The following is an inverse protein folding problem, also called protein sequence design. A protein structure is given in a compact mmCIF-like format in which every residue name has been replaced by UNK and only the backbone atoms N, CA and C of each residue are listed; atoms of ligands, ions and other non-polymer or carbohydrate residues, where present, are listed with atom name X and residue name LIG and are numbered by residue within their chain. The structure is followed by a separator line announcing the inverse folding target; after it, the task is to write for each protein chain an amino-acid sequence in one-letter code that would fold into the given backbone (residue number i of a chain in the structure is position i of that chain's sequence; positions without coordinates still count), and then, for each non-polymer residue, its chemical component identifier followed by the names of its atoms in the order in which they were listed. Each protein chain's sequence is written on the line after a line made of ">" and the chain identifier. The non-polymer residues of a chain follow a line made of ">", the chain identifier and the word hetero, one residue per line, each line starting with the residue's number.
data_IF_322401137062
#
_entry.id   IF_322401137062
#
_cell.length_a   1.000
_cell.length_b   1.000
_cell.length_c   1.000
_cell.angle_alpha   90.00
_cell.angle_beta   90.00
_cell.angle_gamma   90.00
#
_symmetry.space_group_name_H-M   'P 1'
#
loop_
_entity.id
_entity.type
_entity.pdbx_description
1 polymer ?
#
# COMPACT_ATOMS: atom_id res chain seq x y z
N UNK A 1 -10.13 -20.82 20.65
CA UNK A 1 -10.57 -19.76 21.21
C UNK A 1 -10.59 -19.80 22.56
N UNK A 2 -10.95 -20.80 23.13
CA UNK A 2 -11.56 -21.30 24.60
C UNK A 2 -10.49 -20.53 25.54
N UNK A 3 -9.60 -20.02 25.19
CA UNK A 3 -8.22 -19.38 26.08
C UNK A 3 -8.24 -17.86 25.83
N UNK A 4 -8.98 -17.47 24.98
CA UNK A 4 -9.15 -16.06 24.25
C UNK A 4 -9.66 -15.26 25.71
N UNK A 5 -8.42 -14.42 25.73
CA UNK A 5 -9.03 -13.16 26.74
C UNK A 5 -9.65 -11.82 26.06
N UNK A 6 -10.62 -11.20 26.62
CA UNK A 6 -11.23 -9.75 26.10
C UNK A 6 -11.19 -9.11 26.75
N UNK A 7 -10.65 -7.87 26.63
CA UNK A 7 -10.40 -6.49 27.41
C UNK A 7 -10.75 -5.22 26.23
N UNK A 8 -11.36 -4.23 27.14
CA UNK A 8 -11.28 -3.12 26.87
C UNK A 8 -10.12 -1.98 27.17
N UNK A 9 -9.19 -2.38 27.79
CA UNK A 9 -8.04 -1.59 28.49
C UNK A 9 -6.95 -1.78 28.11
N UNK A 10 -6.26 -1.05 27.09
CA UNK A 10 -5.25 -1.21 26.91
C UNK A 10 -4.06 -1.51 27.52
N UNK A 11 -3.63 -1.50 28.87
CA UNK A 11 -3.02 -1.55 30.27
C UNK A 11 -2.46 -3.18 29.85
N UNK A 12 -4.07 -3.84 30.02
CA UNK A 12 -3.98 -5.41 30.23
C UNK A 12 -2.62 -5.81 29.10
N UNK A 13 -2.88 -5.11 27.37
CA UNK A 13 -1.96 -5.59 26.59
C UNK A 13 -0.51 -6.01 27.10
N UNK A 14 -0.35 -4.17 27.63
CA UNK A 14 1.20 -3.61 28.38
C UNK A 14 1.30 -4.54 29.10
N UNK A 15 0.90 -5.39 30.31
CA UNK A 15 1.11 -5.87 31.43
C UNK A 15 0.60 -7.20 31.06
N UNK A 16 0.49 -7.69 30.15
CA UNK A 16 -0.21 -8.92 29.05
C UNK A 16 1.74 -9.54 29.25
N UNK A 17 1.75 -10.98 29.25
CA UNK A 17 3.61 -12.20 28.97
C UNK A 17 2.65 -12.27 27.72
N UNK A 18 3.15 -11.73 26.62
CA UNK A 18 2.92 -11.76 24.90
C UNK A 18 4.25 -11.23 24.17
N UNK A 19 4.47 -12.32 23.01
CA UNK A 19 5.99 -11.99 22.20
C UNK A 19 5.34 -11.11 21.21
N UNK A 20 4.10 -11.10 20.73
CA UNK A 20 4.06 -10.06 19.29
C UNK A 20 2.44 -9.46 19.81
N UNK A 21 2.19 -8.28 19.54
CA UNK A 21 1.25 -7.59 18.90
C UNK A 21 0.83 -7.37 17.66
N UNK A 22 -0.86 -7.78 17.19
CA UNK A 22 -1.20 -7.22 16.20
C UNK A 22 -2.17 -6.07 15.91
N UNK A 23 -1.21 -5.57 15.32
CA UNK A 23 -2.53 -3.77 15.29
C UNK A 23 -2.88 -3.88 14.11
N UNK A 24 -4.51 -3.61 13.96
CA UNK A 24 -5.45 -3.87 12.92
C UNK A 24 -6.36 -2.83 13.09
N UNK A 25 -6.39 -1.52 14.16
CA UNK A 25 -7.33 -0.64 14.64
C UNK A 25 -7.68 0.67 13.65
N UNK A 26 -6.37 0.60 12.79
CA UNK A 26 -6.73 2.05 12.40
C UNK A 26 -6.45 3.21 12.83
N UNK A 27 -6.87 4.44 12.10
CA UNK A 27 -6.15 5.84 12.83
C UNK A 27 -4.53 5.75 12.99
N UNK A 28 -4.08 6.94 13.29
CA UNK A 28 -2.62 7.35 14.13
C UNK A 28 -2.38 7.12 15.31
N UNK A 29 -3.13 8.12 15.74
CA UNK A 29 -2.28 8.77 17.33
C UNK A 29 -2.62 7.58 18.60
N UNK A 30 -3.39 6.75 18.73
CA UNK A 30 -3.61 6.07 19.43
C UNK A 30 -3.01 4.55 18.81
N UNK A 31 -3.15 3.99 17.49
CA UNK A 31 -1.98 2.77 17.09
C UNK A 31 -0.85 3.10 17.67
N UNK A 32 -0.18 4.46 17.05
CA UNK A 32 1.49 4.42 17.20
C UNK A 32 1.71 4.30 18.70
N UNK A 33 0.65 4.67 19.98
CA UNK A 33 1.14 4.59 20.87
C UNK A 33 1.66 3.33 21.85
N UNK A 34 0.19 2.19 21.46
CA UNK A 34 0.36 1.22 20.92
C UNK A 34 1.18 0.14 19.96
N UNK A 35 2.08 0.38 19.42
CA UNK A 35 3.16 0.00 18.33
C UNK A 35 4.40 0.08 19.18
N UNK A 36 4.44 1.72 19.51
CA UNK A 36 5.88 2.19 19.97
C UNK A 36 5.56 1.81 21.38
N UNK A 37 5.07 1.52 22.36
CA UNK A 37 4.89 1.22 23.80
C UNK A 37 5.22 -0.70 23.36
N UNK A 38 4.60 -1.78 22.48
CA UNK A 38 4.95 -2.67 22.26
C UNK A 38 6.14 -3.02 21.98
N UNK A 39 7.25 -2.53 20.99
CA UNK A 39 8.17 -2.18 21.04
C UNK A 39 9.31 -1.95 21.57
N UNK A 40 9.06 -0.84 22.82
CA UNK A 40 9.84 -0.50 23.62
C UNK A 40 9.92 -1.74 24.72
N UNK A 41 8.62 -2.33 24.91
CA UNK A 41 8.80 -3.82 25.94
C UNK A 41 9.55 -4.92 25.40
N UNK A 42 10.10 -4.96 24.05
CA UNK A 42 10.67 -6.07 23.50
C UNK A 42 9.87 -6.94 22.60
N UNK A 43 8.51 -6.72 21.93
CA UNK A 43 7.82 -7.12 21.51
C UNK A 43 7.28 -7.19 20.15
N UNK A 44 7.62 -8.29 19.33
CA UNK A 44 7.46 -8.43 17.77
C UNK A 44 5.79 -7.36 17.69
N UNK A 45 6.05 -6.37 16.51
CA UNK A 45 4.30 -6.00 16.57
C UNK A 45 4.54 -6.25 14.51
N UNK A 46 2.93 -6.63 14.25
CA UNK A 46 2.85 -6.55 12.89
C UNK A 46 1.85 -5.61 12.85
N UNK A 47 1.68 -4.55 11.62
CA UNK A 47 0.64 -3.66 11.44
C UNK A 47 0.00 -3.59 10.16
N UNK A 48 -1.35 -3.47 9.78
CA UNK A 48 -2.10 -3.08 8.37
C UNK A 48 -2.25 -1.61 8.61
N UNK A 49 -1.53 -1.11 9.56
CA UNK A 49 -1.93 0.77 8.93
C UNK A 49 -1.00 2.12 8.82
N UNK A 50 -1.00 1.49 7.08
CA UNK A 50 -0.65 2.72 6.12
C UNK A 50 -0.31 3.85 6.39
N UNK A 51 -1.43 4.45 7.06
CA UNK A 51 -1.82 5.87 7.71
C UNK A 51 -0.97 6.30 8.40
N UNK A 52 -0.07 5.62 9.33
CA UNK A 52 0.58 5.42 10.66
C UNK A 52 1.67 5.55 10.21
N UNK A 53 2.45 4.41 9.69
CA UNK A 53 3.55 3.75 8.61
C UNK A 53 4.16 5.21 7.68
N UNK A 54 3.10 5.38 7.24
CA UNK A 54 3.67 6.38 6.56
C UNK A 54 4.30 8.32 7.20
N UNK A 55 3.89 8.42 8.20
CA UNK A 55 4.67 9.09 9.55
C UNK A 55 5.46 8.92 10.13
N UNK A 56 5.23 7.34 10.64
CA UNK A 56 6.07 7.31 11.51
C UNK A 56 7.27 6.27 11.57
N UNK A 57 7.10 5.05 10.27
CA UNK A 57 7.63 4.17 9.78
C UNK A 57 9.57 4.32 10.41
N UNK A 58 9.95 5.37 10.35
CA UNK A 58 11.33 5.47 10.20
C UNK A 58 11.97 5.40 11.93
N UNK A 59 11.06 6.10 12.89
CA UNK A 59 11.36 5.97 14.45
C UNK A 59 10.60 4.81 14.74
N UNK A 60 10.07 3.86 14.79
CA UNK A 60 9.49 2.64 14.75
C UNK A 60 10.35 1.63 14.30
N UNK A 61 10.64 1.48 13.01
CA UNK A 61 11.59 0.77 12.23
C UNK A 61 12.97 0.72 13.20
N UNK A 62 13.28 1.71 13.49
CA UNK A 62 14.94 2.38 14.75
C UNK A 62 14.86 1.75 15.60
N UNK A 63 12.86 2.19 16.45
CA UNK A 63 12.99 1.35 18.04
C UNK A 63 13.27 -0.28 17.70
N UNK A 64 12.73 -0.60 16.43
CA UNK A 64 12.22 -2.12 16.89
C UNK A 64 13.60 -3.06 16.13
N UNK A 65 15.08 -2.18 15.63
CA UNK A 65 16.14 -2.38 15.73
C UNK A 65 16.84 -2.79 16.77
N UNK A 66 16.17 -1.30 17.35
CA UNK A 66 17.43 -1.20 19.24
C UNK A 66 17.16 -2.23 20.12
N UNK A 67 15.39 -2.38 19.68
CA UNK A 67 14.92 -4.01 20.67
C UNK A 67 15.50 -5.68 20.36
N UNK A 68 15.89 -5.07 18.97
CA UNK A 68 16.37 -6.69 17.98
C UNK A 68 15.01 -7.65 18.09
N UNK A 69 13.80 -6.60 17.90
CA UNK A 69 12.40 -7.13 17.34
C UNK A 69 12.12 -6.94 16.22
N UNK A 70 10.86 -7.52 15.38
CA UNK A 70 10.40 -7.13 14.10
C UNK A 70 9.19 -6.38 14.73
N UNK A 71 9.21 -5.10 13.14
CA UNK A 71 8.37 -4.83 12.86
C UNK A 71 7.74 -5.00 11.49
N UNK A 72 7.22 -5.80 11.25
CA UNK A 72 6.18 -6.35 10.06
C UNK A 72 5.07 -5.44 9.49
N UNK A 73 4.43 -5.69 8.20
CA UNK A 73 3.62 -4.72 7.70
C UNK A 73 3.27 -4.67 6.39
N UNK A 74 3.08 -6.21 5.90
CA UNK A 74 3.14 -6.62 4.24
C UNK A 74 1.72 -6.37 3.97
N UNK A 75 0.33 -6.18 5.24
CA UNK A 75 -0.90 -5.70 4.97
C UNK A 75 -1.07 -4.08 4.45
N UNK A 76 -0.47 -3.21 4.80
CA UNK A 76 -0.33 -2.11 4.63
C UNK A 76 -0.13 -1.36 3.66
N UNK A 77 0.59 -2.52 2.15
CA UNK A 77 0.32 -2.01 0.80
C UNK A 77 0.16 -2.97 -0.02
N UNK A 78 -0.85 -2.76 -0.64
CA UNK A 78 -1.79 -3.82 -1.99
C UNK A 78 -2.41 -5.17 -1.15
N UNK A 79 -2.83 -5.10 0.28
CA UNK A 79 -3.31 -6.04 0.41
C UNK A 79 -3.05 -7.52 0.31
N UNK A 80 -3.37 -8.44 -0.33
CA UNK A 80 -3.25 -9.59 -0.78
C UNK A 80 -1.81 -9.94 -1.77
N UNK A 81 -1.42 -8.88 -2.03
CA UNK A 81 0.20 -8.95 -2.85
C UNK A 81 1.13 -8.93 -1.76
N UNK A 82 2.05 -9.75 -2.00
CA UNK A 82 3.37 -9.53 -1.24
C UNK A 82 4.21 -9.01 -1.62
N UNK A 83 4.01 -7.38 -1.62
CA UNK A 83 5.31 -6.81 -2.47
C UNK A 83 6.38 -6.41 -1.20
N UNK A 84 6.13 -5.97 -0.22
CA UNK A 84 6.89 -5.75 0.98
C UNK A 84 8.12 -7.08 0.53
N UNK A 85 7.64 -8.03 1.18
CA UNK A 85 8.70 -9.11 1.15
C UNK A 85 8.85 -9.75 -0.10
N UNK A 86 7.92 -9.14 -1.19
CA UNK A 86 8.90 -9.27 -2.65
C UNK A 86 10.01 -8.35 -2.97
N UNK A 87 10.14 -7.29 -2.61
CA UNK A 87 11.45 -6.37 -2.74
C UNK A 87 12.66 -6.50 -1.81
N UNK A 88 11.97 -7.13 -0.42
CA UNK A 88 13.03 -7.04 0.59
C UNK A 88 13.33 -7.95 0.34
N UNK A 89 13.15 -9.23 0.12
CA UNK A 89 13.24 -10.95 0.09
C UNK A 89 13.99 -10.70 -1.51
N UNK A 90 12.71 -10.89 -2.50
CA UNK A 90 12.51 -11.60 -3.73
C UNK A 90 13.62 -11.40 -4.38
N UNK A 91 13.91 -9.74 -4.55
CA UNK A 91 14.73 -8.83 -5.45
C UNK A 91 15.90 -8.05 -4.56
N UNK A 92 16.20 -8.22 -3.04
CA UNK A 92 16.98 -8.14 -2.51
C UNK A 92 18.58 -8.11 -2.98
N UNK A 93 18.92 -9.03 -4.04
CA UNK A 93 19.88 -8.79 -4.88
C UNK A 93 20.10 -7.46 -5.74
N UNK A 94 19.34 -6.86 -6.16
CA UNK A 94 18.76 -5.59 -7.07
C UNK A 94 18.98 -4.36 -6.56
N UNK A 95 19.41 -3.54 -7.21
CA UNK A 95 19.25 -2.02 -6.89
C UNK A 95 17.93 -1.28 -7.96
N UNK A 96 16.90 -1.07 -6.89
CA UNK A 96 15.59 -0.63 -7.49
C UNK A 96 15.97 0.92 -8.02
N UNK A 97 15.52 0.72 -9.71
CA UNK A 97 15.63 2.09 -10.02
C UNK A 97 14.29 2.71 -10.01
N UNK A 98 13.60 1.78 -10.38
CA UNK A 98 12.00 2.60 -10.02
C UNK A 98 10.77 1.92 -9.89
N UNK A 99 9.73 1.98 -9.48
CA UNK A 99 8.34 1.76 -8.66
C UNK A 99 7.48 2.74 -9.34
N UNK A 100 6.34 1.45 -9.82
CA UNK A 100 5.26 2.48 -10.58
C UNK A 100 3.91 1.21 -9.87
N UNK A 101 2.87 2.08 -9.42
CA UNK A 101 1.54 0.97 -9.20
C UNK A 101 0.17 1.70 -9.35
N UNK A 102 -0.35 0.73 -9.64
CA UNK A 102 -2.42 1.03 -9.11
C UNK A 102 -2.43 0.45 -8.03
N UNK A 103 -2.07 1.50 -7.12
CA UNK A 103 -2.17 1.34 -5.31
C UNK A 103 -3.63 1.57 -5.04
N UNK A 104 -4.29 1.76 -5.78
CA UNK A 104 -5.89 1.94 -5.12
C UNK A 104 -6.70 1.54 -6.06
N UNK A 105 -7.99 0.54 -5.16
CA UNK A 105 -9.09 -0.71 -6.20
C UNK A 105 -10.04 0.12 -6.42
N UNK A 106 -10.37 1.21 -5.59
CA UNK A 106 -11.48 2.11 -6.35
C UNK A 106 -11.59 3.35 -7.79
N UNK A 107 -10.25 3.84 -7.57
CA UNK A 107 -9.98 4.43 -8.84
C UNK A 107 -9.76 3.52 -9.83
N UNK A 108 -9.09 2.23 -10.12
CA UNK A 108 -8.93 1.76 -10.83
C UNK A 108 -9.74 0.74 -11.36
N UNK A 109 -11.16 1.01 -10.64
CA UNK A 109 -12.45 0.07 -10.76
C UNK A 109 -12.71 1.29 -12.07
N UNK A 110 -13.06 2.48 -11.23
CA UNK A 110 -14.06 3.60 -11.68
C UNK A 110 -13.16 4.03 -13.59
N UNK A 111 -11.94 4.26 -13.48
CA UNK A 111 -11.27 4.32 -14.73
C UNK A 111 -11.37 3.10 -15.55
N UNK A 112 -11.41 1.79 -15.07
CA UNK A 112 -11.85 0.61 -16.05
C UNK A 112 -12.74 0.27 -16.79
N UNK A 113 -13.92 1.57 -16.07
CA UNK A 113 -15.45 1.55 -16.59
C UNK A 113 -15.56 2.51 -17.10
N UNK A 114 -15.06 3.33 -16.89
CA UNK A 114 -14.69 4.83 -17.82
C UNK A 114 -14.38 4.38 -19.31
N UNK A 115 -13.26 3.67 -19.02
CA UNK A 115 -12.29 3.06 -20.31
C UNK A 115 -13.54 1.99 -21.24
N UNK A 116 -13.82 1.01 -19.94
CA UNK A 116 -14.41 -0.23 -21.24
C UNK A 116 -16.00 0.05 -21.91
N UNK A 117 -16.68 0.36 -20.19
CA UNK A 117 -18.27 1.11 -20.82
C UNK A 117 -18.32 2.64 -21.29
N UNK A 118 -17.62 3.63 -21.29
CA UNK A 118 -18.42 4.94 -21.45
C UNK A 118 -18.59 5.41 -20.37
N UNK A 119 -18.08 5.28 -19.10
CA UNK A 119 -19.28 5.78 -18.19
C UNK A 119 -18.57 6.87 -17.57
N UNK A 120 -19.36 8.39 -17.32
CA UNK A 120 -18.96 9.19 -16.58
C UNK A 120 -18.29 8.99 -15.14
N UNK A 121 -17.73 10.22 -14.98
CA UNK A 121 -16.92 10.08 -13.68
C UNK A 121 -17.96 9.90 -12.08
N UNK A 122 -19.03 10.54 -12.24
CA UNK A 122 -20.17 10.44 -11.52
C UNK A 122 -20.99 8.76 -11.62
N UNK A 123 -21.26 8.72 -12.45
CA UNK A 123 -21.65 6.97 -12.80
C UNK A 123 -21.22 6.26 -11.92
N UNK A 124 -19.32 6.00 -12.65
CA UNK A 124 -18.67 5.62 -12.40
C UNK A 124 -18.60 5.02 -10.27
N UNK A 125 -18.78 6.27 -9.95
CA UNK A 125 -18.40 6.40 -8.53
C UNK A 125 -19.42 6.13 -7.56
N UNK A 126 -21.17 6.36 -8.13
CA UNK A 126 -21.96 5.91 -7.84
C UNK A 126 -22.08 4.60 -7.66
N UNK A 127 -21.51 4.06 -8.64
CA UNK A 127 -21.77 1.79 -9.12
C UNK A 127 -20.25 1.93 -7.69
N UNK A 128 -19.48 2.31 -7.93
CA UNK A 128 -17.78 2.16 -7.01
C UNK A 128 -18.62 2.35 -5.43
N UNK A 129 -19.91 3.00 -4.94
CA UNK A 129 -20.03 3.44 -3.63
C UNK A 129 -21.25 1.84 -3.44
N UNK A 130 -22.23 1.81 -4.87
CA UNK A 130 -22.79 0.36 -4.39
C UNK A 130 -22.64 -0.87 -4.53
N UNK A 131 -21.26 -0.72 -4.82
CA UNK A 131 -20.95 -2.08 -4.60
C UNK A 131 -19.56 -2.13 -3.37
N UNK A 132 -19.79 -1.40 -2.88
CA UNK A 132 -18.65 -0.98 -1.77
C UNK A 132 -17.28 -0.94 -1.64
N UNK A 133 -17.43 -0.73 -2.77
CA UNK A 133 -15.33 -0.11 -3.23
C UNK A 133 -15.14 1.54 -2.60
N UNK A 134 -15.93 2.16 -2.60
CA UNK A 134 -15.83 3.96 -2.17
C UNK A 134 -16.83 3.92 -1.40
N UNK A 135 -16.42 4.73 0.11
CA UNK A 135 -17.05 4.93 0.89
C UNK A 135 -17.71 6.05 0.37
N UNK A 136 -18.98 7.05 1.58
CA UNK A 136 -19.80 7.92 1.12
C UNK A 136 -18.45 9.27 0.89
N UNK A 137 -17.66 9.57 1.41
CA UNK A 137 -16.60 10.19 1.40
C UNK A 137 -15.31 9.59 0.71
N UNK A 138 -15.37 9.58 -0.51
CA UNK A 138 -14.23 9.07 -1.16
C UNK A 138 -13.36 9.68 -1.45
N UNK A 139 -12.63 10.69 -0.76
CA UNK A 139 -11.79 11.93 -0.76
C UNK A 139 -10.23 11.29 -1.05
N UNK A 140 -9.93 10.17 -0.06
CA UNK A 140 -9.23 9.75 -0.11
C UNK A 140 -8.41 8.71 -1.26
N UNK A 141 -9.37 8.01 -1.81
CA UNK A 141 -9.40 7.52 -3.21
C UNK A 141 -8.92 8.40 -4.61
N UNK A 142 -10.40 8.64 -4.37
CA UNK A 142 -10.59 9.97 -5.65
C UNK A 142 -9.60 10.91 -6.22
N UNK A 143 -9.06 11.28 -4.70
CA UNK A 143 -8.21 12.49 -4.52
C UNK A 143 -6.27 11.98 -4.78
N UNK A 144 -6.28 10.81 -4.44
CA UNK A 144 -4.89 10.35 -4.84
C UNK A 144 -3.96 9.93 -3.52
N UNK A 145 -5.01 10.31 -2.41
CA UNK A 145 -4.06 10.43 -1.31
C UNK A 145 -3.65 8.90 -0.59
N UNK A 146 -4.65 7.86 -0.86
CA UNK A 146 -4.18 6.18 -0.83
C UNK A 146 -2.96 6.08 -1.63
N UNK A 147 -2.99 5.74 -2.41
CA UNK A 147 -2.06 5.62 -3.30
C UNK A 147 -0.90 6.60 -3.12
N UNK A 148 -0.96 7.85 -2.51
CA UNK A 148 0.54 8.08 -2.12
C UNK A 148 1.26 7.72 -0.75
N UNK A 149 0.30 7.40 0.43
CA UNK A 149 0.72 6.82 1.35
C UNK A 149 1.52 5.53 0.52
N UNK A 150 0.63 4.47 0.18
CA UNK A 150 1.46 3.24 -0.19
C UNK A 150 2.69 3.32 -1.29
N UNK A 151 2.81 4.38 -1.81
CA UNK A 151 3.80 4.66 -3.06
C UNK A 151 4.99 5.63 -1.81
N UNK A 152 4.59 6.11 -0.97
CA UNK A 152 5.66 6.53 -0.28
C UNK A 152 6.22 5.13 0.89
N UNK A 153 5.92 4.38 0.78
CA UNK A 153 6.06 3.18 1.79
C UNK A 153 6.99 2.26 1.20
N UNK A 154 6.21 2.29 -0.51
CA UNK A 154 7.21 1.45 -0.93
C UNK A 154 8.43 2.25 -1.75
N UNK A 155 8.63 3.41 -1.69
CA UNK A 155 9.24 4.48 -2.18
C UNK A 155 10.99 3.91 -1.08
N UNK A 156 10.68 4.40 0.20
CA UNK A 156 11.35 4.05 1.67
C UNK A 156 11.88 2.70 1.48
N UNK A 157 11.19 1.71 1.04
CA UNK A 157 11.58 0.00 0.71
C UNK A 157 12.78 -0.21 -0.33
N UNK A 158 12.25 0.61 -1.26
CA UNK A 158 12.99 0.22 -2.58
C UNK A 158 14.60 0.89 -2.35
N UNK A 159 14.14 2.00 -2.14
CA UNK A 159 15.60 2.49 -1.61
C UNK A 159 16.73 2.87 -0.42
N UNK A 160 15.80 2.20 0.39
CA UNK A 160 16.27 2.65 2.01
C UNK A 160 17.07 3.69 2.02
N UNK A 161 15.77 4.64 1.93
CA UNK A 161 15.73 6.32 2.17
C UNK A 161 14.72 6.64 2.22
N UNK A 162 15.11 7.80 3.43
CA UNK A 162 13.50 8.75 3.67
C UNK A 162 12.90 9.36 2.82
N UNK A 163 11.87 8.84 3.10
CA UNK A 163 10.58 9.85 2.14
C UNK A 163 9.69 10.51 2.62
N UNK A 164 9.58 11.83 3.05
CA UNK A 164 8.14 12.78 3.39
C UNK A 164 6.96 12.65 2.88
N UNK A 165 6.65 11.93 3.19
CA UNK A 165 4.90 12.06 2.82
C UNK A 165 4.54 13.31 2.44
N UNK A 166 4.30 14.35 3.00
CA UNK A 166 4.09 15.74 2.49
C UNK A 166 4.98 16.41 1.78
N UNK A 167 6.11 15.82 0.76
CA UNK A 167 6.86 15.97 -0.47
C UNK A 167 6.22 15.13 -1.56
N UNK A 168 5.47 14.69 -1.28
CA UNK A 168 4.40 13.36 -2.64
C UNK A 168 3.93 14.41 -3.27
N UNK A 169 3.78 14.51 -4.35
CA UNK A 169 3.04 15.62 -5.26
C UNK A 169 1.47 14.82 -5.61
N UNK A 170 0.54 14.91 -5.51
CA UNK A 170 -0.66 14.44 -5.63
C UNK A 170 -1.40 14.91 -6.51
N UNK A 171 -2.11 14.01 -7.52
CA UNK A 171 -3.15 14.44 -8.07
C UNK A 171 -4.27 13.46 -8.76
N UNK A 172 -5.65 14.11 -8.35
CA UNK A 172 -6.16 12.67 -8.03
C UNK A 172 -7.20 12.22 -9.72
N UNK A 173 -8.48 11.61 -9.48
CA UNK A 173 -8.95 11.76 -10.83
C UNK A 173 -10.08 12.22 -10.95
N UNK A 174 -10.57 13.48 -10.23
CA UNK A 174 -11.84 14.17 -9.20
C UNK A 174 -11.73 15.33 -10.92
N UNK A 175 -10.82 15.71 -11.49
CA UNK A 175 -10.80 16.01 -12.35
C UNK A 175 -10.67 15.28 -14.41
N UNK A 176 -10.92 14.64 -14.30
CA UNK A 176 -10.66 12.98 -15.64
C UNK A 176 -11.97 13.46 -16.07
N UNK A 177 -12.39 13.25 -17.35
CA UNK A 177 -13.54 13.36 -17.97
C UNK A 177 -13.26 12.63 -19.11
N UNK A 178 -14.56 11.85 -19.23
CA UNK A 178 -15.19 10.94 -20.09
C UNK A 178 -14.40 11.03 -21.54
N UNK A 179 -14.49 12.04 -21.58
CA UNK A 179 -13.52 12.68 -22.99
C UNK A 179 -12.61 12.30 -23.72
N UNK A 180 -11.87 12.86 -22.27
CA UNK A 180 -10.47 12.30 -22.23
C UNK A 180 -10.09 11.09 -22.56
N UNK A 181 -10.50 9.82 -22.00
CA UNK A 181 -10.34 8.61 -21.74
C UNK A 181 -10.69 7.96 -22.97
N UNK A 182 -11.32 8.63 -23.82
CA UNK A 182 -12.08 8.17 -25.15
C UNK A 182 -11.48 8.35 -26.09
N UNK A 183 -10.62 10.06 -25.91
CA UNK A 183 -9.38 10.71 -27.09
C UNK A 183 -7.77 9.45 -26.83
N UNK A 184 -7.60 9.25 -25.57
CA UNK A 184 -6.48 8.07 -25.28
C UNK A 184 -6.72 6.95 -26.03
N UNK A 185 -7.64 6.25 -25.11
CA UNK A 185 -8.17 5.30 -26.16
C UNK A 185 -8.37 4.86 -27.68
N UNK A 186 -8.05 5.88 -28.31
CA UNK A 186 -8.47 6.08 -29.74
C UNK A 186 -6.68 6.20 -30.25
N UNK A 187 -5.75 6.34 -29.44
CA UNK A 187 -4.44 6.76 -29.29
C UNK A 187 -3.90 5.25 -29.39
N UNK A 188 -4.51 4.80 -28.77
CA UNK A 188 -3.34 3.17 -28.01
C UNK A 188 -3.21 3.23 -26.72
N UNK A 189 -4.03 4.17 -25.98
CA UNK A 189 -3.43 4.32 -24.49
C UNK A 189 -4.74 4.03 -23.66
N UNK A 190 -4.22 3.60 -22.67
CA UNK A 190 -5.16 3.23 -21.78
C UNK A 190 -5.02 4.11 -19.96
N UNK A 191 -5.62 5.44 -19.60
CA UNK A 191 -5.25 5.82 -18.83
C UNK A 191 -5.73 5.13 -17.33
N UNK A 192 -4.36 4.87 -16.47
CA UNK A 192 -4.29 4.57 -15.23
C UNK A 192 -4.34 5.55 -13.81
N UNK A 193 -4.81 5.65 -12.49
CA UNK A 193 -4.32 6.79 -11.63
C UNK A 193 -2.84 5.47 -11.07
N UNK A 194 -1.38 6.34 -11.11
CA UNK A 194 -0.21 5.45 -10.72
C UNK A 194 0.76 6.52 -9.52
N UNK A 195 0.68 5.73 -8.49
CA UNK A 195 1.88 6.13 -8.07
C UNK A 195 3.37 5.72 -8.50
N UNK A 196 4.35 6.83 -8.39
CA UNK A 196 5.38 6.49 -8.84
C UNK A 196 6.51 6.91 -8.30
N UNK A 197 7.55 6.10 -8.00
CA UNK A 197 8.63 6.29 -7.58
C UNK A 197 10.24 6.17 -8.73
N UNK A 198 10.58 7.17 -8.90
CA UNK A 198 12.22 6.95 -9.64
C UNK A 198 13.18 7.43 -8.43
N UNK A 199 13.98 6.43 -8.93
CA UNK A 199 15.53 7.41 -8.05
C UNK A 199 16.47 7.72 -9.59
N UNK A 200 16.97 9.04 -8.83
CA UNK A 200 17.72 9.76 -9.98
C UNK A 200 18.93 9.66 -9.40
N UNK A 201 19.79 11.04 -10.52
CA UNK A 201 21.06 11.49 -9.56
C UNK A 201 21.36 12.41 -8.77
N UNK A 202 19.71 13.22 -9.24
CA UNK A 202 19.26 14.33 -8.61
C UNK A 202 18.04 14.41 -7.02
N UNK A 203 18.28 13.25 -6.80
CA UNK A 203 17.07 12.16 -5.63
C UNK A 203 16.32 11.55 -6.31
N UNK A 204 15.45 11.26 -4.98
CA UNK A 204 13.93 10.52 -5.31
C UNK A 204 12.83 11.20 -5.82
N UNK A 205 12.36 10.82 -6.75
CA UNK A 205 11.48 11.60 -7.63
C UNK A 205 9.48 10.61 -7.16
N UNK A 206 8.87 11.25 -6.55
CA UNK A 206 7.56 10.67 -6.04
C UNK A 206 6.59 11.20 -6.36
N UNK A 207 5.30 10.29 -6.79
CA UNK A 207 4.00 11.40 -6.91
C UNK A 207 2.88 10.56 -7.10
N UNK A 208 1.72 10.60 -7.34
CA UNK A 208 0.31 10.11 -7.47
C UNK A 208 0.06 10.70 -8.54
N UNK A 209 -0.52 10.41 -9.80
CA UNK A 209 -1.13 11.12 -10.84
C UNK A 209 -1.81 10.07 -12.06
N UNK A 210 -2.95 10.71 -12.38
CA UNK A 210 -3.44 10.03 -13.93
C UNK A 210 -2.37 9.82 -14.87
N UNK A 211 -1.94 8.94 -15.32
CA UNK A 211 -1.02 8.53 -16.56
C UNK A 211 -1.75 7.57 -17.87
N UNK A 212 -1.45 8.25 -18.59
CA UNK A 212 -1.55 7.57 -20.00
C UNK A 212 -0.94 6.43 -20.18
N UNK A 213 -0.70 5.34 -20.29
CA UNK A 213 -0.26 3.77 -20.59
C UNK A 213 -0.31 3.78 -21.64
N UNK A 214 0.39 3.45 -22.70
CA UNK A 214 0.13 2.16 -24.17
C UNK A 214 -0.22 1.65 -23.71
N UNK A 215 -1.18 0.61 -24.57
CA UNK A 215 -1.84 -0.55 -24.43
C UNK A 215 -1.06 -1.80 -24.55
N UNK A 216 0.20 -1.97 -24.74
CA UNK A 216 1.27 -2.59 -24.69
C UNK A 216 2.42 -2.76 -23.18
N UNK A 217 1.96 -1.69 -22.29
CA UNK A 217 2.41 -1.62 -21.09
C UNK A 217 1.54 -2.72 -20.36
N UNK A 218 2.43 -3.34 -19.57
CA UNK A 218 1.75 -4.63 -18.16
C UNK A 218 0.51 -4.20 -17.73
N UNK A 219 0.71 -2.48 -16.91
CA UNK A 219 0.07 -2.00 -15.94
C UNK A 219 -1.27 -1.35 -17.04
N UNK A 220 -1.72 -1.23 -17.83
CA UNK A 220 -2.49 -0.90 -18.92
C UNK A 220 -3.75 -2.19 -18.67
N UNK A 221 -3.28 -3.32 -18.90
CA UNK A 221 -4.22 -4.32 -18.99
C UNK A 221 -4.79 -4.76 -17.50
N UNK A 222 -4.09 -3.59 -16.42
CA UNK A 222 -4.96 -4.40 -15.14
C UNK A 222 -6.05 -3.61 -14.95
N UNK A 223 -7.41 -4.01 -14.78
CA UNK A 223 -8.92 -3.75 -14.58
C UNK A 223 -9.56 -4.12 -13.44
N UNK A 224 -10.73 -3.72 -13.40
CA UNK A 224 -11.37 -3.81 -11.91
C UNK A 224 -10.79 -3.26 -10.61
N UNK A 225 -11.27 -3.88 -9.41
CA UNK A 225 -10.85 -3.20 -8.30
C UNK A 225 -9.00 -3.85 -7.92
N UNK A 226 -8.37 -4.76 -8.91
CA UNK A 226 -7.01 -5.15 -8.53
C UNK A 226 -5.59 -4.39 -8.86
N UNK A 227 -5.17 -4.57 -7.82
CA UNK A 227 -3.90 -3.39 -8.12
C UNK A 227 -2.64 -4.57 -8.68
N UNK A 228 -1.60 -3.54 -8.78
CA UNK A 228 -0.35 -4.03 -9.19
C UNK A 228 0.68 -3.53 -9.26
N UNK A 229 2.04 -3.61 -8.76
CA UNK A 229 3.02 -2.77 -8.44
C UNK A 229 4.13 -3.70 -9.65
N UNK A 230 5.03 -2.54 -10.21
CA UNK A 230 5.98 -2.76 -11.38
C UNK A 230 7.03 -2.09 -10.95
N UNK A 231 8.12 -3.04 -10.61
CA UNK A 231 9.39 -3.16 -9.70
C UNK A 231 10.74 -2.88 -11.11
N UNK A 232 11.62 -2.27 -11.43
CA UNK A 232 12.45 -2.22 -12.17
C UNK A 232 13.58 -2.35 -11.33
N UNK A 233 14.59 -3.40 -11.57
CA UNK A 233 15.50 -4.06 -10.97
C UNK A 233 16.79 -3.70 -12.05
N UNK A 234 17.98 -3.32 -11.40
CA UNK A 234 19.08 -3.77 -12.36
C UNK A 234 19.70 -4.94 -12.90
N UNK A 235 19.04 -5.78 -11.96
CA UNK A 235 19.66 -7.59 -12.41
C UNK A 235 18.59 -8.25 -13.05
N UNK A 236 17.14 -7.66 -12.41
CA UNK A 236 16.16 -8.56 -12.79
C UNK A 236 15.37 -7.92 -14.28
N UNK A 237 15.56 -6.62 -14.30
CA UNK A 237 14.72 -6.14 -15.42
C UNK A 237 13.04 -5.92 -14.65
N UNK A 238 12.25 -5.83 -15.16
CA UNK A 238 11.19 -5.21 -15.04
C UNK A 238 10.47 -7.06 -14.32
N UNK A 239 9.65 -6.34 -13.37
CA UNK A 239 8.67 -7.42 -12.44
C UNK A 239 7.87 -6.70 -12.44
N UNK A 240 6.33 -7.41 -12.19
CA UNK A 240 5.10 -6.70 -11.78
C UNK A 240 4.86 -8.37 -10.82
N UNK A 241 3.78 -7.89 -10.15
CA UNK A 241 3.13 -7.68 -8.86
C UNK A 241 1.35 -7.87 -8.86
N UNK A 242 0.91 -8.72 -9.23
CA UNK A 242 -0.33 -8.25 -9.66
C UNK A 242 -1.57 -9.24 -8.51
N UNK A 243 -2.92 -8.61 -8.19
CA UNK A 243 -3.76 -9.39 -7.50
C UNK A 243 -5.02 -8.48 -6.86
N UNK A 244 -5.71 -8.88 -5.47
CA UNK A 244 -6.53 -8.22 -5.05
C UNK A 244 -5.99 -6.87 -3.97
N UNK A 245 -5.80 -5.90 -4.10
CA UNK A 245 -5.25 -4.75 -3.30
C UNK A 245 -6.18 -4.33 -2.43
N UNK A 246 -7.46 -5.03 -1.84
CA UNK A 246 -8.14 -4.77 -1.19
C UNK A 246 -8.93 -6.10 -0.49
N UNK A 247 -9.52 -6.33 0.74
CA UNK A 247 -10.47 -7.39 1.50
C UNK A 247 -10.41 -8.09 2.21
N UNK A 248 -11.25 -8.41 3.39
CA UNK A 248 -10.87 -8.84 4.40
C UNK A 248 -9.81 -10.58 4.50
N UNK A 249 -10.20 -11.43 3.48
CA UNK A 249 -8.94 -12.57 3.58
C UNK A 249 -7.91 -12.02 2.88
N UNK A 250 -7.53 -11.17 1.78
CA UNK A 250 -6.53 -10.57 1.33
C UNK A 250 -5.64 -10.18 2.63
N UNK A 251 -6.25 -9.09 3.34
CA UNK A 251 -5.45 -8.55 4.20
C UNK A 251 -5.01 -9.51 5.70
N UNK A 252 -6.14 -10.37 5.90
CA UNK A 252 -5.83 -11.33 6.99
C UNK A 252 -5.06 -12.61 6.46
N UNK A 253 -4.26 -12.21 4.89
CA UNK A 253 -3.64 -13.49 4.79
C UNK A 253 -2.29 -13.08 4.97
N UNK A 254 -1.85 -11.18 4.51
CA UNK A 254 -0.55 -10.76 4.69
C UNK A 254 -0.31 -10.48 6.02
N UNK A 255 -1.57 -10.37 7.04
CA UNK A 255 -0.68 -10.20 8.50
C UNK A 255 -0.36 -11.88 8.91
N UNK A 256 -1.10 -13.01 8.54
CA UNK A 256 -0.61 -14.07 9.13
C UNK A 256 0.64 -14.29 8.62
N UNK A 257 1.10 -14.15 7.08
CA UNK A 257 2.08 -14.33 7.10
C UNK A 257 3.59 -13.57 7.59
N UNK A 258 2.66 -12.60 7.69
CA UNK A 258 4.10 -12.00 9.24
C UNK A 258 4.22 -12.39 10.02
N UNK A 259 3.11 -13.00 10.71
CA UNK A 259 2.82 -13.55 12.09
C UNK A 259 3.72 -14.64 11.83
N UNK A 260 4.02 -15.72 10.93
CA UNK A 260 4.63 -17.37 10.57
C UNK A 260 6.02 -16.35 10.68
N UNK A 261 6.23 -15.70 9.75
CA UNK A 261 7.76 -15.17 9.00
C UNK A 261 8.63 -14.51 10.55
N UNK A 262 7.86 -14.38 11.66
CA UNK A 262 8.29 -13.83 12.95
C UNK A 262 8.51 -15.36 13.25
N UNK A 263 7.54 -16.44 13.44
CA UNK A 263 7.20 -17.50 14.12
C UNK A 263 8.68 -18.56 13.56
N UNK A 264 8.63 -18.75 12.19
CA UNK A 264 9.55 -19.29 11.75
C UNK A 264 11.08 -18.66 11.79
N UNK A 265 11.16 -17.51 12.33
CA UNK A 265 12.94 -17.01 12.67
C UNK A 265 13.15 -17.36 13.93
N UNK A 266 12.01 -18.37 14.92
CA UNK A 266 12.11 -18.23 16.49
C UNK A 266 12.45 -17.35 17.56
N UNK A 267 11.28 -16.25 16.79
CA UNK A 267 11.32 -15.37 17.78
C UNK A 267 10.73 -15.72 19.28
N UNK A 268 9.64 -16.59 18.52
CA UNK A 268 8.32 -16.92 19.42
C UNK A 268 8.13 -18.27 19.50
#
# INVERSE_FOLDING_TARGET
>A
LESAVFTDRVEDIYEADIDLVVEVMGGVDFAYQVIRQSLSQGRHVVTANKDLLALHIDELQALANEKGVSLLYEASVAGGIPIINGVQVGLAANQISGVMGILNGTTNYMLSHMTQDGWTYEHALSVAQEKGYAEADPTNDVGGFDAARKITLLSRLAYDTRVDFHQVSVKGIDTVDASDIAIAAQAGYTMKLLGKSTKTAAGIQVGVEPVLLPNAHPLSGVSEAFNAVYVEGNAVGQTMFWGPGAGSLETASAVVSDILQIADRGFI
#
